data_IF_061742614927
#
_entry.id   IF_061742614927
#
_cell.length_a   1.000
_cell.length_b   1.000
_cell.length_c   1.000
_cell.angle_alpha   90.00
_cell.angle_beta   90.00
_cell.angle_gamma   90.00
#
_symmetry.space_group_name_H-M   'P 1'
#
loop_
_entity.id
_entity.type
_entity.pdbx_description
1 polymer ?
#
# COMPACT_ATOMS: atom_id res chain seq x y z
N UNK A 1 -8.31 9.52 37.70
CA UNK A 1 -7.81 8.98 36.45
C UNK A 1 -8.46 8.70 35.81
N UNK A 2 -8.13 8.83 34.08
CA UNK A 2 -8.87 8.58 32.99
C UNK A 2 -9.00 6.78 32.83
N UNK A 3 -10.45 7.16 32.33
CA UNK A 3 -10.82 5.70 32.22
C UNK A 3 -11.35 5.10 30.95
N UNK A 4 -11.01 3.85 30.47
CA UNK A 4 -11.75 3.55 28.82
C UNK A 4 -13.03 3.96 29.10
N UNK A 5 -12.97 4.49 27.86
CA UNK A 5 -14.58 4.74 27.70
C UNK A 5 -15.26 3.78 26.35
N UNK A 6 -16.08 3.60 26.05
CA UNK A 6 -17.20 3.15 25.07
C UNK A 6 -18.21 4.26 24.40
N UNK A 7 -18.31 4.35 23.46
CA UNK A 7 -19.34 5.59 22.50
C UNK A 7 -19.65 4.36 21.56
N UNK A 8 -20.87 5.29 21.25
CA UNK A 8 -21.55 4.86 19.70
C UNK A 8 -20.70 4.97 18.84
N UNK A 9 -20.47 4.67 17.67
CA UNK A 9 -20.19 5.20 16.28
C UNK A 9 -20.56 6.40 16.24
N UNK A 10 -20.11 7.20 15.13
CA UNK A 10 -21.11 8.39 14.57
C UNK A 10 -22.02 9.82 15.67
N UNK A 11 -22.13 9.01 16.66
CA UNK A 11 -22.57 9.86 18.11
C UNK A 11 -22.15 11.36 18.10
N UNK A 12 -23.22 11.82 18.68
CA UNK A 12 -22.28 13.23 19.18
C UNK A 12 -21.14 13.11 20.32
N UNK A 13 -21.03 12.00 20.91
CA UNK A 13 -19.95 11.59 22.06
C UNK A 13 -18.75 10.72 21.10
N UNK A 14 -18.99 10.51 19.70
CA UNK A 14 -18.01 9.98 19.18
C UNK A 14 -16.67 10.38 19.19
N UNK A 15 -15.63 10.41 19.51
CA UNK A 15 -14.21 10.60 19.62
C UNK A 15 -13.73 11.66 18.38
N UNK A 16 -14.03 10.63 17.19
CA UNK A 16 -13.76 11.10 15.96
C UNK A 16 -14.80 12.49 15.01
N UNK A 17 -15.97 12.12 15.63
CA UNK A 17 -16.85 13.33 15.34
C UNK A 17 -16.68 14.74 15.82
N UNK A 18 -15.85 14.41 17.26
CA UNK A 18 -15.01 15.72 18.17
C UNK A 18 -14.44 16.14 17.66
N UNK A 19 -13.53 15.64 16.43
CA UNK A 19 -12.76 16.50 15.78
C UNK A 19 -12.35 16.92 14.58
N UNK A 20 -13.92 17.15 14.05
CA UNK A 20 -15.05 18.11 13.15
C UNK A 20 -14.85 17.27 11.99
N UNK A 21 -14.50 18.55 10.68
CA UNK A 21 -15.08 18.03 9.33
C UNK A 21 -13.79 18.06 8.31
N UNK A 22 -12.65 17.98 8.94
CA UNK A 22 -11.35 18.46 7.91
C UNK A 22 -11.87 16.81 6.59
N UNK A 23 -11.22 16.79 5.94
CA UNK A 23 -11.60 15.85 4.66
C UNK A 23 -10.88 14.40 5.55
N UNK A 24 -10.30 14.61 6.01
CA UNK A 24 -9.37 13.31 6.43
C UNK A 24 -10.53 12.08 7.48
N UNK A 25 -10.97 13.54 8.47
CA UNK A 25 -12.15 12.76 9.25
C UNK A 25 -13.41 12.24 8.82
N UNK A 26 -13.79 12.75 7.57
CA UNK A 26 -15.22 12.45 6.88
C UNK A 26 -15.00 11.63 6.07
N UNK A 27 -13.82 11.36 5.63
CA UNK A 27 -13.40 10.00 5.05
C UNK A 27 -13.43 8.73 5.71
N UNK A 28 -12.39 9.44 6.97
CA UNK A 28 -12.23 8.00 7.79
C UNK A 28 -13.57 7.67 9.09
N UNK A 29 -15.07 8.56 8.80
CA UNK A 29 -16.24 8.59 8.83
C UNK A 29 -16.73 7.66 7.83
N UNK A 30 -17.01 7.76 6.48
CA UNK A 30 -17.36 6.96 5.75
C UNK A 30 -16.65 5.31 5.50
N UNK A 31 -15.52 5.41 5.62
CA UNK A 31 -14.57 4.17 5.70
C UNK A 31 -15.10 3.44 6.85
N UNK A 32 -15.12 3.65 8.03
CA UNK A 32 -15.57 3.09 9.41
C UNK A 32 -16.82 2.85 9.08
N UNK A 33 -17.70 3.66 8.69
CA UNK A 33 -19.22 3.48 8.56
C UNK A 33 -19.32 2.18 7.65
N UNK A 34 -18.81 1.88 6.29
CA UNK A 34 -18.69 0.75 5.37
C UNK A 34 -18.52 -0.40 5.68
N UNK A 35 -17.42 -0.11 6.59
CA UNK A 35 -16.67 -1.65 7.38
C UNK A 35 -17.93 -2.02 8.41
N UNK A 36 -19.08 -0.67 8.54
CA UNK A 36 -20.10 -1.70 9.81
C UNK A 36 -19.98 -1.08 11.30
N UNK A 37 -18.61 -0.09 11.02
CA UNK A 37 -18.55 0.23 12.53
C UNK A 37 -19.41 0.53 14.01
N UNK A 38 -20.03 -0.12 14.68
CA UNK A 38 -20.88 0.55 15.76
C UNK A 38 -20.40 1.01 17.18
N UNK A 39 -19.16 0.44 17.51
CA UNK A 39 -18.56 1.10 18.93
C UNK A 39 -16.99 1.33 18.95
N UNK A 40 -17.04 2.24 19.04
CA UNK A 40 -15.92 2.90 19.98
C UNK A 40 -15.46 3.08 21.12
N UNK A 41 -13.93 2.39 20.83
CA UNK A 41 -13.34 2.08 22.33
C UNK A 41 -12.12 3.19 22.34
N UNK A 42 -12.48 4.32 23.75
CA UNK A 42 -11.03 4.95 23.81
C UNK A 42 -10.45 4.63 24.67
N UNK A 43 -9.05 4.73 25.11
CA UNK A 43 -7.78 4.87 25.28
C UNK A 43 -7.80 6.15 25.50
N UNK A 44 -7.96 7.12 26.43
CA UNK A 44 -7.62 8.95 26.42
C UNK A 44 -6.16 9.14 26.81
N UNK A 45 -5.19 8.19 27.56
CA UNK A 45 -3.98 8.69 27.84
C UNK A 45 -3.05 7.55 27.31
N UNK A 46 -2.48 7.87 26.32
CA UNK A 46 -1.36 7.03 25.13
C UNK A 46 -0.85 7.25 24.37
N UNK A 47 0.51 6.82 25.04
CA UNK A 47 1.89 7.21 24.46
C UNK A 47 1.85 6.21 23.18
N UNK A 48 2.01 6.93 21.83
CA UNK A 48 2.36 6.66 20.52
C UNK A 48 3.36 7.10 20.63
N UNK A 49 4.58 6.07 19.99
CA UNK A 49 6.19 6.36 19.31
C UNK A 49 6.19 7.15 18.32
N UNK A 50 5.41 7.60 17.65
CA UNK A 50 5.15 8.32 16.39
C UNK A 50 5.45 9.53 16.90
N UNK A 51 3.96 10.27 17.35
CA UNK A 51 4.17 11.32 18.05
C UNK A 51 5.00 11.55 19.40
N UNK A 52 5.47 11.20 19.74
CA UNK A 52 6.25 10.80 20.81
C UNK A 52 7.83 11.54 20.51
N UNK A 53 8.21 10.86 19.28
CA UNK A 53 9.44 11.54 18.44
C UNK A 53 8.63 12.66 18.01
N UNK A 54 7.91 12.91 17.48
CA UNK A 54 7.33 14.45 16.82
C UNK A 54 7.44 15.62 17.87
N UNK A 55 6.85 15.04 19.03
CA UNK A 55 6.86 15.60 20.00
C UNK A 55 8.38 16.08 20.62
N UNK A 56 9.34 15.06 20.57
CA UNK A 56 10.70 15.34 21.26
C UNK A 56 11.36 16.27 20.00
N UNK A 57 11.10 15.98 19.10
CA UNK A 57 11.56 16.74 17.42
C UNK A 57 11.56 18.44 17.66
N UNK A 58 10.14 18.66 17.96
CA UNK A 58 9.83 19.97 17.26
C UNK A 58 8.79 20.40 18.41
N UNK A 59 7.54 19.70 18.88
CA UNK A 59 6.15 20.27 20.02
C UNK A 59 7.05 20.63 21.66
N UNK A 60 7.99 20.07 21.91
CA UNK A 60 8.08 19.90 23.28
C UNK A 60 8.34 20.71 23.70
N UNK A 61 9.20 22.02 22.64
CA UNK A 61 9.67 23.17 22.88
C UNK A 61 9.02 24.38 22.36
N UNK A 62 7.30 24.05 21.81
CA UNK A 62 6.62 24.70 21.37
C UNK A 62 5.70 25.57 22.68
N UNK A 63 5.89 26.73 22.24
CA UNK A 63 5.45 28.00 23.12
C UNK A 63 3.73 27.62 23.54
N UNK A 64 3.16 27.12 22.62
CA UNK A 64 1.49 26.54 22.75
C UNK A 64 1.92 25.54 23.67
N UNK A 65 2.53 24.75 23.99
CA UNK A 65 2.22 24.01 25.34
C UNK A 65 1.77 22.77 24.87
N UNK A 66 2.03 21.97 24.35
CA UNK A 66 1.09 20.88 23.45
C UNK A 66 1.65 19.46 24.55
N UNK A 67 0.64 18.65 24.49
CA UNK A 67 0.57 17.68 25.76
C UNK A 67 1.46 16.63 24.53
N UNK A 68 1.85 15.60 25.43
CA UNK A 68 3.44 14.34 24.91
C UNK A 68 2.46 13.07 24.79
N UNK A 69 0.87 13.95 25.05
CA UNK A 69 -0.40 12.59 25.34
C UNK A 69 -1.38 12.38 23.92
N UNK A 70 -1.13 11.07 23.90
CA UNK A 70 -2.48 10.96 22.68
C UNK A 70 -3.46 10.35 22.88
N UNK A 71 -5.08 9.99 22.32
CA UNK A 71 -6.15 9.47 22.41
C UNK A 71 -5.55 7.99 21.68
N UNK A 72 -5.90 6.69 22.19
CA UNK A 72 -6.05 6.13 21.17
C UNK A 72 -7.61 5.39 20.42
N UNK A 73 -8.36 5.31 19.69
CA UNK A 73 -9.54 4.86 19.51
C UNK A 73 -9.76 3.37 18.85
N UNK A 74 -10.04 2.75 19.05
CA UNK A 74 -10.23 1.61 18.82
C UNK A 74 -11.82 1.40 17.98
N UNK A 75 -12.04 0.70 16.70
CA UNK A 75 -13.51 0.37 16.40
C UNK A 75 -13.76 -0.75 15.98
N UNK A 76 -14.61 -1.34 16.79
CA UNK A 76 -15.64 -2.61 16.83
C UNK A 76 -16.78 -2.16 15.62
N UNK A 77 -17.24 -3.65 14.94
CA UNK A 77 -18.42 -3.84 13.97
C UNK A 77 -19.48 -4.40 14.92
N UNK A 78 -19.58 -4.89 16.44
CA UNK A 78 -20.68 -5.29 16.95
C UNK A 78 -20.60 -3.87 17.86
N UNK A 79 -22.13 -4.09 18.55
CA UNK A 79 -21.94 -3.48 19.79
C UNK A 79 -21.30 -4.26 21.27
N UNK A 80 -20.34 -3.52 21.95
CA UNK A 80 -18.92 -3.58 22.97
C UNK A 80 -19.71 -2.96 23.77
N UNK A 81 -20.48 -3.65 24.90
CA UNK A 81 -20.63 -3.64 26.24
C UNK A 81 -19.35 -3.61 27.06
N UNK A 82 -19.78 -2.73 28.33
CA UNK A 82 -18.50 -2.75 29.41
C UNK A 82 -18.32 -4.13 30.08
N UNK A 83 -19.46 -4.96 30.25
CA UNK A 83 -19.57 -6.27 30.34
C UNK A 83 -18.80 -6.76 29.67
N UNK A 84 -18.65 -6.91 28.59
CA UNK A 84 -17.94 -7.64 27.33
C UNK A 84 -16.55 -7.74 27.93
N UNK A 85 -16.26 -5.88 27.92
CA UNK A 85 -14.90 -5.56 28.48
C UNK A 85 -14.14 -5.82 29.63
N UNK A 86 -15.22 -6.23 30.69
CA UNK A 86 -14.59 -6.44 32.03
C UNK A 86 -14.00 -8.20 31.76
N UNK A 87 -15.50 -9.07 31.24
CA UNK A 87 -15.32 -10.31 31.14
C UNK A 87 -14.15 -10.79 30.16
N UNK A 88 -13.23 -9.99 28.94
CA UNK A 88 -11.98 -10.03 28.17
C UNK A 88 -11.11 -10.02 29.18
N UNK A 89 -10.95 -8.54 29.83
CA UNK A 89 -10.12 -8.12 31.06
C UNK A 89 -9.63 -9.37 32.13
N UNK A 90 -10.92 -9.92 31.93
CA UNK A 90 -10.68 -11.44 33.20
C UNK A 90 -10.54 -12.69 32.81
N UNK A 91 -10.26 -12.45 31.66
CA UNK A 91 -9.41 -13.84 30.58
C UNK A 91 -10.51 -14.50 30.30
N UNK A 92 -11.65 -13.97 30.17
CA UNK A 92 -12.70 -14.76 29.15
C UNK A 92 -12.19 -14.88 27.60
N UNK A 93 -12.07 -16.32 27.73
CA UNK A 93 -11.76 -16.37 26.18
C UNK A 93 -12.55 -16.50 25.18
N UNK A 94 -13.84 -16.39 25.52
CA UNK A 94 -15.17 -16.23 23.91
C UNK A 94 -15.24 -14.55 24.56
N UNK A 95 -15.34 -13.36 25.27
CA UNK A 95 -15.03 -12.52 25.15
C UNK A 95 -13.88 -11.92 24.57
N UNK A 96 -12.99 -12.21 24.52
CA UNK A 96 -11.84 -11.98 24.09
C UNK A 96 -11.57 -12.19 22.22
N UNK A 97 -12.09 -13.72 22.29
CA UNK A 97 -12.45 -14.00 20.18
C UNK A 97 -13.58 -13.28 19.91
N UNK A 98 -14.78 -12.91 20.77
CA UNK A 98 -15.54 -11.62 20.14
C UNK A 98 -14.91 -10.10 20.03
N UNK A 99 -14.05 -9.84 20.55
CA UNK A 99 -13.81 -8.63 20.60
C UNK A 99 -13.02 -8.47 19.24
N UNK A 100 -11.93 -9.64 18.63
CA UNK A 100 -10.96 -9.55 18.02
C UNK A 100 -11.85 -9.71 16.90
N UNK A 101 -12.86 -10.69 16.69
CA UNK A 101 -13.74 -10.72 15.54
C UNK A 101 -13.71 -9.61 15.14
N UNK A 102 -14.60 -9.07 15.56
CA UNK A 102 -15.66 -7.77 15.56
C UNK A 102 -14.57 -6.62 15.26
N UNK A 103 -12.97 -6.71 15.66
CA UNK A 103 -12.29 -6.14 15.91
C UNK A 103 -11.99 -4.99 14.41
N UNK A 104 -11.70 -3.92 13.92
CA UNK A 104 -11.59 -3.22 12.66
C UNK A 104 -10.65 -2.25 12.35
N UNK A 105 -9.74 -2.37 13.54
CA UNK A 105 -8.27 -1.37 13.99
C UNK A 105 -8.43 -0.34 14.95
N UNK A 106 -7.79 0.63 14.63
CA UNK A 106 -7.85 1.88 15.58
C UNK A 106 -7.42 3.22 14.65
N UNK A 107 -7.28 4.07 15.41
CA UNK A 107 -6.59 5.27 14.83
C UNK A 107 -6.51 6.01 15.88
N UNK A 108 -5.16 6.84 16.19
CA UNK A 108 -4.46 7.66 16.90
C UNK A 108 -4.88 9.13 17.02
N UNK A 109 -5.29 9.65 18.39
CA UNK A 109 -5.71 11.01 18.08
C UNK A 109 -4.31 11.72 18.52
N UNK A 110 -3.90 12.35 18.08
CA UNK A 110 -2.34 13.49 17.94
C UNK A 110 -3.17 14.96 18.89
N UNK A 111 -2.49 15.25 19.48
CA UNK A 111 -3.42 16.87 20.10
C UNK A 111 -2.68 17.84 19.33
N UNK A 112 -2.88 17.62 17.91
CA UNK A 112 -2.40 18.63 16.96
C UNK A 112 -3.57 19.16 16.53
N UNK A 113 -4.04 20.15 16.70
CA UNK A 113 -5.33 20.29 16.55
C UNK A 113 -5.63 20.73 14.77
N UNK A 114 -4.70 21.30 13.93
CA UNK A 114 -4.13 20.96 12.34
C UNK A 114 -4.63 19.66 12.13
N UNK A 115 -3.64 18.62 12.61
CA UNK A 115 -3.52 17.40 11.67
C UNK A 115 -3.74 16.07 13.18
N UNK A 116 -5.11 16.53 13.81
CA UNK A 116 -5.10 14.89 14.86
C UNK A 116 -5.50 14.06 14.22
N UNK A 117 -5.18 13.55 13.44
CA UNK A 117 -5.02 11.67 13.16
C UNK A 117 -3.50 11.82 12.88
N UNK A 118 -2.84 10.47 13.90
CA UNK A 118 -1.66 9.97 14.09
C UNK A 118 -1.82 8.57 12.92
N UNK A 119 -1.07 7.94 13.52
CA UNK A 119 -1.06 6.40 13.21
C UNK A 119 -2.37 5.93 13.25
N UNK A 120 -3.12 5.15 12.12
CA UNK A 120 -3.85 4.45 11.86
C UNK A 120 -4.35 3.64 11.22
N UNK A 121 -4.16 2.59 11.32
CA UNK A 121 -4.43 0.74 10.93
C UNK A 121 -5.75 0.23 10.88
N UNK A 122 -6.39 0.24 9.48
CA UNK A 122 -8.14 -0.38 9.59
C UNK A 122 -7.84 -1.72 8.94
N UNK A 123 -8.99 -2.52 8.95
CA UNK A 123 -9.03 -3.30 8.62
C UNK A 123 -9.77 -3.05 6.78
N UNK A 124 -8.95 -3.79 5.97
CA UNK A 124 -9.84 -3.45 4.35
C UNK A 124 -11.33 -3.79 4.29
N UNK A 125 -12.00 -3.13 3.38
CA UNK A 125 -13.03 -3.49 3.18
C UNK A 125 -13.26 -4.60 2.56
N UNK A 126 -14.31 -5.22 2.91
CA UNK A 126 -14.74 -7.05 2.25
C UNK A 126 -14.52 -6.87 0.97
N UNK A 127 -14.23 -8.34 0.72
CA UNK A 127 -13.45 -8.58 -0.87
C UNK A 127 -15.23 -9.29 -1.31
N UNK A 128 -15.78 -8.50 -2.48
CA UNK A 128 -17.11 -8.99 -3.13
C UNK A 128 -17.15 -8.70 -4.65
N UNK A 129 -15.42 -8.65 -5.07
CA UNK A 129 -15.54 -9.08 -7.01
C UNK A 129 -14.15 -10.23 -7.30
N UNK A 130 -14.02 -11.33 -6.55
CA UNK A 130 -13.87 -12.64 -6.50
C UNK A 130 -12.68 -13.07 -7.71
N UNK A 131 -13.25 -12.68 -9.12
CA UNK A 131 -13.00 -12.79 -10.07
C UNK A 131 -11.60 -11.87 -10.95
N UNK A 132 -11.77 -10.50 -9.28
CA UNK A 132 -10.71 -9.90 -9.94
C UNK A 132 -10.28 -9.25 -8.49
N UNK A 133 -9.75 -10.11 -7.69
CA UNK A 133 -9.53 -9.29 -6.00
C UNK A 133 -8.21 -8.56 -5.95
N UNK A 134 -8.62 -8.10 -4.94
CA UNK A 134 -7.30 -6.85 -4.18
C UNK A 134 -6.32 -7.91 -3.96
N UNK A 135 -5.53 -7.12 -4.40
CA UNK A 135 -3.71 -6.99 -3.99
C UNK A 135 -3.88 -6.39 -2.88
N UNK A 136 -3.13 -6.85 -1.83
CA UNK A 136 -2.56 -5.92 -0.10
C UNK A 136 -1.22 -6.77 0.05
N UNK A 137 -0.50 -7.02 -0.33
CA UNK A 137 0.35 -7.83 -0.08
C UNK A 137 1.85 -7.10 0.75
N UNK A 138 1.71 -5.87 0.47
CA UNK A 138 2.27 -4.84 1.82
C UNK A 138 1.78 -4.86 2.70
N UNK A 139 0.69 -4.84 2.92
CA UNK A 139 -0.17 -5.08 4.13
C UNK A 139 0.38 -6.03 5.11
N UNK A 140 0.62 -5.92 6.60
CA UNK A 140 1.16 -6.64 7.69
C UNK A 140 -0.03 -6.76 8.96
N UNK A 141 0.23 -7.69 9.61
CA UNK A 141 -0.28 -7.78 10.79
C UNK A 141 -0.02 -6.67 12.31
N UNK A 142 -0.68 -6.07 12.93
CA UNK A 142 -0.76 -4.90 13.77
C UNK A 142 -1.43 -5.48 15.23
N UNK A 143 -0.20 -5.65 16.05
CA UNK A 143 -0.86 -6.32 17.00
C UNK A 143 -1.26 -4.78 18.23
N UNK A 144 -2.23 -4.75 19.16
CA UNK A 144 -2.54 -3.42 20.17
C UNK A 144 -2.78 -4.14 21.08
N UNK A 145 -2.56 -3.69 22.62
CA UNK A 145 -2.53 -4.23 23.57
C UNK A 145 -3.44 -3.25 24.41
N UNK A 146 -5.01 -3.39 24.83
CA UNK A 146 -6.00 -2.95 25.77
C UNK A 146 -5.89 -3.55 26.56
N UNK A 147 -5.61 -2.98 28.03
CA UNK A 147 -5.83 -3.11 29.15
C UNK A 147 -5.32 -5.05 29.44
N UNK A 148 -4.14 -5.54 28.83
CA UNK A 148 -3.78 -6.88 28.72
C UNK A 148 -4.35 -8.12 28.20
N UNK A 149 -5.17 -7.12 26.99
CA UNK A 149 -5.80 -8.66 26.11
C UNK A 149 -4.95 -7.22 24.46
N UNK A 150 -4.89 -8.40 23.84
CA UNK A 150 -3.85 -8.70 22.30
C UNK A 150 -4.84 -8.74 21.56
N UNK A 151 -5.03 -7.49 20.47
CA UNK A 151 -6.13 -7.34 19.20
C UNK A 151 -5.09 -7.37 18.12
N UNK A 152 -6.04 -7.88 17.06
CA UNK A 152 -4.94 -7.93 15.85
C UNK A 152 -5.42 -7.38 14.55
N UNK A 153 -5.29 -6.29 13.52
CA UNK A 153 -5.66 -5.95 12.45
C UNK A 153 -4.95 -5.87 11.30
N UNK A 154 -5.16 -6.45 9.94
CA UNK A 154 -4.19 -7.18 8.77
C UNK A 154 -4.43 -5.38 8.46
N UNK A 155 -3.40 -4.70 7.97
CA UNK A 155 -3.48 -3.61 7.10
C UNK A 155 -2.11 -2.79 7.26
N UNK A 156 -1.75 -1.81 6.24
CA UNK A 156 -0.45 -1.04 6.48
C UNK A 156 -1.39 0.39 7.11
N UNK A 157 0.04 0.73 7.79
CA UNK A 157 -0.28 2.05 8.78
C UNK A 157 -0.51 3.06 7.71
N UNK A 158 -1.22 4.09 7.48
CA UNK A 158 -1.56 5.72 7.65
C UNK A 158 -1.46 6.94 9.11
N UNK A 159 -1.26 8.22 8.10
CA UNK A 159 -1.17 9.04 9.24
C UNK A 159 -1.28 10.45 8.43
N UNK A 160 -2.27 11.59 8.99
CA UNK A 160 -1.93 12.50 8.42
C UNK A 160 -0.98 13.33 8.35
N UNK A 161 -0.79 14.50 7.06
CA UNK A 161 0.77 15.11 7.08
C UNK A 161 0.58 16.29 8.25
N UNK A 162 1.22 16.26 8.99
CA UNK A 162 1.79 17.64 9.87
C UNK A 162 3.04 17.93 9.35
N UNK A 163 2.64 19.30 8.96
CA UNK A 163 3.77 20.28 8.75
C UNK A 163 4.70 21.08 9.80
N UNK A 164 4.57 20.45 11.12
CA UNK A 164 5.89 20.66 11.66
C UNK A 164 6.85 19.63 11.60
N UNK A 165 6.35 18.32 11.37
CA UNK A 165 7.27 17.56 11.25
C UNK A 165 7.74 17.01 9.72
N UNK A 166 7.21 16.78 9.05
CA UNK A 166 7.31 16.20 7.74
C UNK A 166 6.03 16.93 6.71
N UNK A 167 6.54 16.66 5.61
CA UNK A 167 5.10 17.49 4.50
C UNK A 167 4.89 15.81 3.68
N UNK A 168 3.99 15.83 2.76
CA UNK A 168 3.43 14.49 2.43
C UNK A 168 4.14 13.44 1.91
N UNK A 169 5.39 14.06 1.15
CA UNK A 169 6.53 13.09 0.95
C UNK A 169 6.91 12.03 2.10
N UNK A 170 7.49 12.98 3.71
CA UNK A 170 7.57 12.17 4.60
C UNK A 170 6.63 11.23 5.23
N UNK A 171 5.43 11.40 5.08
CA UNK A 171 4.11 10.04 5.49
C UNK A 171 4.15 9.55 4.19
N UNK A 172 4.25 9.69 3.20
CA UNK A 172 3.91 8.91 2.21
C UNK A 172 5.38 7.70 2.09
N UNK A 173 6.64 8.22 2.25
CA UNK A 173 7.46 7.16 3.13
C UNK A 173 7.52 6.67 4.10
N UNK A 174 7.11 6.89 5.08
CA UNK A 174 6.94 6.19 6.31
C UNK A 174 5.78 5.35 6.16
N UNK A 175 4.07 5.45 5.16
CA UNK A 175 3.60 4.24 5.23
C UNK A 175 4.58 3.21 4.41
N UNK A 176 5.08 3.91 3.60
CA UNK A 176 5.68 2.60 2.82
C UNK A 176 6.76 1.86 2.98
N UNK A 177 7.45 2.39 4.53
CA UNK A 177 8.36 1.57 5.42
C UNK A 177 7.42 0.64 6.20
N UNK A 178 6.83 0.80 6.77
CA UNK A 178 6.06 0.14 7.75
C UNK A 178 5.37 -1.57 6.39
N UNK A 179 5.70 -1.67 5.19
CA UNK A 179 5.86 -3.11 4.67
C UNK A 179 6.02 -4.37 5.09
N UNK A 180 5.03 -5.56 4.71
CA UNK A 180 5.32 -6.70 4.97
C UNK A 180 6.89 -7.04 4.35
N UNK A 181 7.27 -6.57 3.28
CA UNK A 181 7.67 -6.89 2.59
C UNK A 181 9.42 -6.82 3.51
N UNK A 182 9.59 -5.84 4.49
CA UNK A 182 11.05 -6.01 5.40
C UNK A 182 11.32 -6.77 6.67
N UNK A 183 11.87 -7.17 6.99
CA UNK A 183 12.24 -8.23 7.91
C UNK A 183 11.87 -7.81 9.63
N UNK A 184 11.78 -8.79 10.24
CA UNK A 184 11.16 -8.19 11.44
C UNK A 184 12.67 -7.54 12.44
N UNK A 185 13.66 -7.46 11.82
CA UNK A 185 14.75 -6.45 12.08
C UNK A 185 14.98 -5.13 11.71
N UNK A 186 13.82 -5.33 10.71
CA UNK A 186 13.69 -3.70 10.54
C UNK A 186 12.61 -2.57 11.62
N UNK A 187 13.70 -1.73 12.16
CA UNK A 187 12.73 -1.33 12.87
C UNK A 187 12.05 0.10 11.98
N UNK A 188 10.70 0.25 12.03
CA UNK A 188 10.77 1.26 11.30
C UNK A 188 10.79 2.75 11.47
N UNK A 189 11.48 3.04 11.02
CA UNK A 189 11.28 4.66 11.67
C UNK A 189 10.11 5.82 11.62
N UNK A 190 10.15 5.98 12.75
CA UNK A 190 10.00 7.48 12.87
C UNK A 190 9.43 8.26 11.69
N UNK A 191 8.41 9.54 11.80
CA UNK A 191 8.51 10.71 10.77
C UNK A 191 9.32 11.48 10.89
N UNK A 192 9.59 11.80 12.41
CA UNK A 192 10.48 12.94 12.47
C UNK A 192 11.95 12.09 12.17
N UNK A 193 12.15 10.81 12.53
CA UNK A 193 13.75 10.12 11.71
C UNK A 193 14.25 10.26 10.30
N UNK A 194 12.83 10.06 9.41
CA UNK A 194 12.66 10.10 8.33
C UNK A 194 13.01 11.41 7.79
N UNK A 195 12.37 12.40 8.33
CA UNK A 195 13.23 14.00 7.85
C UNK A 195 13.93 13.91 8.23
N UNK A 196 14.92 13.52 9.49
CA UNK A 196 16.45 13.82 9.56
C UNK A 196 16.71 12.87 8.36
N UNK A 197 16.45 11.15 8.35
CA UNK A 197 17.82 11.10 7.28
C UNK A 197 17.31 11.62 6.10
N UNK A 198 16.65 12.36 5.30
CA UNK A 198 16.75 12.64 4.19
C UNK A 198 16.79 14.32 4.31
N UNK A 199 17.41 15.02 5.52
CA UNK A 199 18.45 16.17 5.59
C UNK A 199 20.09 15.91 6.16
N UNK A 200 20.45 14.16 6.11
CA UNK A 200 21.92 14.13 6.71
C UNK A 200 23.07 14.43 5.40
N UNK A 201 22.96 14.22 4.52
CA UNK A 201 23.77 14.49 3.74
C UNK A 201 23.32 15.61 2.24
N UNK A 202 22.05 15.50 2.11
CA UNK A 202 21.34 16.07 0.60
C UNK A 202 20.45 17.58 1.13
N UNK A 203 20.77 18.20 2.77
CA UNK A 203 20.75 19.68 3.19
C UNK A 203 21.83 20.84 2.16
N UNK A 204 21.26 21.60 1.43
CA UNK A 204 21.68 22.32 0.90
C UNK A 204 21.32 23.44 2.02
N UNK A 205 21.98 23.81 2.89
CA UNK A 205 21.48 24.66 3.92
C UNK A 205 19.88 24.83 4.91
N UNK A 206 19.04 24.09 4.29
CA UNK A 206 17.84 23.99 4.91
C UNK A 206 17.67 23.24 6.07
N UNK A 207 16.64 24.13 7.24
CA UNK A 207 16.55 23.53 8.34
C UNK A 207 15.80 22.36 8.27
N UNK A 208 16.24 21.26 9.18
CA UNK A 208 15.65 20.20 9.06
C UNK A 208 14.21 20.37 9.66
N UNK A 209 13.85 21.13 10.39
CA UNK A 209 12.25 21.33 11.16
C UNK A 209 11.72 22.81 11.00
N UNK A 210 10.87 22.73 10.35
CA UNK A 210 9.87 22.51 9.80
C UNK A 210 10.55 22.33 8.52
N UNK A 211 9.49 21.19 7.89
CA UNK A 211 9.75 20.40 6.40
C UNK A 211 9.01 21.11 5.32
N UNK A 212 8.90 21.56 4.56
CA UNK A 212 8.09 22.27 3.29
C UNK A 212 8.30 21.54 2.32
N UNK A 213 9.01 20.14 2.36
CA UNK A 213 8.55 19.09 1.13
C UNK A 213 10.07 18.77 1.10
N UNK A 214 10.48 17.18 0.20
CA UNK A 214 11.18 16.66 0.01
C UNK A 214 11.21 16.26 -1.42
N UNK A 215 12.84 16.45 -1.71
CA UNK A 215 12.88 16.35 -3.25
C UNK A 215 13.11 14.81 -3.54
N UNK A 216 13.53 14.29 -4.85
CA UNK A 216 13.78 13.01 -5.03
C UNK A 216 15.10 12.76 -4.45
N UNK A 217 15.57 13.39 -4.36
CA UNK A 217 17.39 13.22 -4.07
C UNK A 217 17.62 12.84 -2.37
N UNK A 218 16.86 13.39 -1.84
CA UNK A 218 16.48 13.51 -0.15
C UNK A 218 15.74 12.17 0.38
N UNK A 219 14.66 11.79 -0.83
CA UNK A 219 14.14 10.63 -0.69
C UNK A 219 14.27 9.41 -0.70
N UNK A 220 15.52 9.06 -1.92
CA UNK A 220 16.44 8.45 -1.98
C UNK A 220 17.16 8.42 -1.23
N UNK A 221 17.82 9.65 -0.52
CA UNK A 221 18.57 9.28 1.16
C UNK A 221 18.02 8.83 2.24
N UNK A 222 16.94 9.21 2.36
CA UNK A 222 16.26 8.68 3.79
C UNK A 222 15.93 7.33 3.57
N UNK A 223 15.59 6.77 2.26
CA UNK A 223 15.55 5.17 2.40
C UNK A 223 16.89 4.38 2.31
N UNK A 224 17.94 4.87 2.25
CA UNK A 224 19.49 4.17 2.19
C UNK A 224 19.34 4.33 3.79
N UNK A 225 19.50 5.51 4.08
CA UNK A 225 19.95 5.50 5.73
C UNK A 225 18.75 4.65 6.62
N UNK A 226 17.85 4.53 5.96
CA UNK A 226 16.83 2.91 6.40
C UNK A 226 17.38 1.68 6.18
N UNK A 227 18.38 1.63 5.85
CA UNK A 227 19.06 0.04 5.36
C UNK A 227 18.60 -0.37 4.04
N UNK A 228 17.93 0.56 3.24
CA UNK A 228 17.27 0.01 1.88
C UNK A 228 17.53 0.77 0.90
N UNK A 229 17.31 -0.18 -0.55
CA UNK A 229 17.82 0.49 -1.60
C UNK A 229 16.77 1.06 -2.41
N UNK A 230 17.04 2.65 -2.78
CA UNK A 230 15.95 3.25 -3.34
C UNK A 230 15.99 2.81 -5.02
N UNK A 231 14.27 2.58 -5.61
CA UNK A 231 14.13 2.46 -7.08
C UNK A 231 13.25 3.35 -7.42
N UNK A 232 14.29 3.81 -8.56
CA UNK A 232 13.19 5.27 -9.00
C UNK A 232 12.86 4.79 -10.60
N UNK A 233 11.42 4.99 -10.73
CA UNK A 233 10.19 4.56 -12.07
C UNK A 233 10.34 6.02 -12.51
N UNK A 234 10.65 5.98 -14.08
CA UNK A 234 9.94 7.48 -14.55
C UNK A 234 9.30 7.38 -15.16
N UNK A 235 8.15 7.83 -15.66
CA UNK A 235 7.56 8.37 -16.53
C UNK A 235 8.06 8.07 -17.99
N UNK A 236 7.45 6.99 -18.49
CA UNK A 236 7.95 6.84 -20.67
C UNK A 236 7.15 7.80 -21.35
N UNK A 237 6.20 8.55 -20.88
CA UNK A 237 5.89 9.52 -21.79
C UNK A 237 5.65 10.89 -21.16
N UNK A 238 5.77 11.84 -21.98
CA UNK A 238 5.10 13.53 -21.36
C UNK A 238 4.12 13.67 -21.07
N UNK A 239 3.74 14.51 -19.74
CA UNK A 239 2.40 16.11 -19.75
C UNK A 239 2.80 17.09 -19.44
N UNK A 240 2.76 17.91 -20.72
CA UNK A 240 2.80 19.43 -20.43
C UNK A 240 4.53 19.42 -20.10
N UNK A 241 5.16 18.88 -21.18
CA UNK A 241 6.91 18.66 -20.91
C UNK A 241 7.77 18.64 -19.91
N UNK A 242 6.65 18.03 -18.83
CA UNK A 242 7.08 17.26 -17.50
C UNK A 242 7.00 15.36 -17.62
N UNK A 243 7.85 14.76 -17.28
CA UNK A 243 7.59 13.20 -17.05
C UNK A 243 6.08 12.48 -16.66
N UNK A 244 5.47 11.59 -17.62
CA UNK A 244 4.20 11.31 -17.53
C UNK A 244 4.39 9.59 -17.59
N UNK A 245 3.38 9.10 -17.29
CA UNK A 245 3.18 7.72 -17.06
C UNK A 245 1.93 6.68 -18.73
N UNK A 246 2.27 6.28 -19.77
CA UNK A 246 1.14 5.70 -19.94
C UNK A 246 0.45 4.59 -19.01
N UNK A 247 -0.71 4.30 -19.56
CA UNK A 247 -1.28 3.45 -18.79
C UNK A 247 -0.59 2.08 -18.48
N UNK A 248 -0.41 1.25 -19.49
CA UNK A 248 0.30 -0.07 -19.37
C UNK A 248 1.04 0.01 -18.44
N UNK A 249 2.07 0.88 -18.68
CA UNK A 249 3.13 0.92 -17.80
C UNK A 249 3.47 1.32 -16.37
N UNK A 250 2.10 2.50 -15.83
CA UNK A 250 2.23 2.97 -14.77
C UNK A 250 1.47 1.56 -14.39
N UNK A 251 0.44 1.14 -14.03
CA UNK A 251 -0.31 0.12 -14.04
C UNK A 251 0.38 -1.33 -13.74
N UNK A 252 0.88 -1.50 -14.68
CA UNK A 252 1.80 -2.72 -14.64
C UNK A 252 3.22 -2.78 -13.33
N UNK A 253 3.62 -1.50 -13.40
CA UNK A 253 4.85 -1.13 -12.34
C UNK A 253 3.95 -0.88 -10.80
N UNK A 254 2.98 -0.32 -10.95
CA UNK A 254 2.22 -0.36 -9.68
C UNK A 254 1.76 -1.97 -9.30
N UNK A 255 1.30 -3.10 -10.29
CA UNK A 255 0.96 -4.22 -9.84
C UNK A 255 2.47 -4.89 -9.05
N UNK A 256 3.25 -4.99 -10.61
CA UNK A 256 4.74 -5.28 -10.10
C UNK A 256 5.55 -5.55 -8.67
N UNK A 257 5.22 -4.07 -7.92
CA UNK A 257 6.00 -3.71 -6.67
C UNK A 257 4.84 -4.23 -5.68
N UNK A 258 3.27 -3.77 -5.72
CA UNK A 258 2.62 -4.34 -5.26
C UNK A 258 3.17 -5.59 -4.53
N UNK A 259 2.54 -6.67 -5.86
CA UNK A 259 2.78 -8.17 -5.38
C UNK A 259 3.64 -8.80 -4.95
N UNK A 260 5.20 -7.62 -5.12
CA UNK A 260 6.19 -8.33 -4.47
C UNK A 260 6.28 -7.66 -3.56
N UNK A 261 5.52 -7.12 -2.90
CA UNK A 261 5.38 -6.85 -1.37
C UNK A 261 5.90 -5.19 -1.02
N UNK A 262 5.88 -4.58 -1.70
CA UNK A 262 6.85 -3.33 -1.75
C UNK A 262 5.79 -2.10 -2.41
N UNK A 263 5.21 -1.24 -1.50
CA UNK A 263 4.76 -0.24 -1.51
C UNK A 263 5.34 0.62 -3.14
N UNK A 264 4.70 1.54 -3.28
CA UNK A 264 5.05 2.73 -4.40
C UNK A 264 4.65 4.38 -3.88
N UNK A 265 5.91 4.72 -3.68
CA UNK A 265 5.68 6.16 -3.50
C UNK A 265 5.33 6.57 -4.87
N UNK A 266 4.01 7.00 -5.64
CA UNK A 266 3.80 8.13 -6.37
C UNK A 266 4.31 9.81 -6.37
N UNK A 267 4.89 10.33 -6.78
CA UNK A 267 5.30 11.60 -7.03
C UNK A 267 4.86 12.54 -8.15
N UNK A 268 3.53 13.33 -8.03
CA UNK A 268 2.98 14.11 -9.20
C UNK A 268 2.48 15.26 -8.85
N UNK A 269 1.33 15.88 -10.08
CA UNK A 269 1.05 16.73 -9.57
C UNK A 269 -0.69 16.90 -9.33
N UNK A 270 -1.21 16.96 -8.56
CA UNK A 270 -2.63 17.41 -8.55
C UNK A 270 -3.25 18.67 -9.20
N UNK A 271 -4.19 18.36 -10.16
CA UNK A 271 -4.47 19.28 -10.99
C UNK A 271 -5.28 20.43 -10.30
N UNK A 272 -4.24 21.99 -10.42
CA UNK A 272 -4.77 23.02 -9.60
C UNK A 272 -4.25 23.63 -8.77
N UNK A 273 -3.52 22.12 -7.47
CA UNK A 273 -3.00 22.00 -6.39
C UNK A 273 -1.48 21.92 -6.27
N UNK A 274 -0.90 21.86 -7.35
CA UNK A 274 0.71 21.52 -7.14
C UNK A 274 0.96 20.06 -7.10
N UNK A 275 2.53 20.22 -6.49
CA UNK A 275 3.11 18.85 -6.54
C UNK A 275 2.67 17.98 -5.38
N UNK A 276 2.50 16.94 -5.37
CA UNK A 276 2.11 15.76 -4.13
C UNK A 276 2.84 14.46 -4.23
N UNK A 277 2.58 13.72 -3.17
CA UNK A 277 3.48 12.43 -2.98
C UNK A 277 2.51 11.42 -2.11
N UNK A 278 2.03 10.32 -2.60
CA UNK A 278 1.52 9.03 -2.11
C UNK A 278 1.43 8.03 -1.90
N UNK A 279 0.88 7.29 -1.15
CA UNK A 279 1.96 5.84 -1.25
C UNK A 279 0.73 5.03 -1.76
N UNK A 280 0.94 4.26 -2.85
CA UNK A 280 0.31 3.06 -3.25
C UNK A 280 0.58 2.10 -2.91
N UNK A 281 -0.64 1.58 -2.11
CA UNK A 281 -0.59 0.05 -0.89
C UNK A 281 -1.47 -0.78 -1.14
N UNK A 282 -2.08 -0.98 -2.67
CA UNK A 282 -2.76 -1.75 -2.90
C UNK A 282 -3.53 -2.33 -4.56
N UNK A 283 -3.65 -2.77 -5.04
CA UNK A 283 -4.41 -2.39 -6.28
C UNK A 283 -5.62 -3.96 -6.51
N UNK A 284 -6.38 -3.57 -7.52
CA UNK A 284 -7.54 -5.02 -8.17
C UNK A 284 -7.39 -5.25 -9.26
N UNK A 285 -6.82 -6.64 -9.07
CA UNK A 285 -6.75 -7.07 -10.66
C UNK A 285 -7.44 -7.13 -12.05
N UNK A 286 -6.80 -7.04 -12.76
CA UNK A 286 -7.29 -7.13 -13.86
C UNK A 286 -8.11 -8.34 -14.47
N UNK A 287 -8.59 -8.67 -15.65
CA UNK A 287 -8.72 -10.03 -16.52
C UNK A 287 -7.67 -9.60 -17.23
N UNK A 288 -6.89 -11.08 -17.56
CA UNK A 288 -6.28 -11.12 -17.97
C UNK A 288 -5.95 -10.82 -19.48
N UNK A 289 -4.78 -9.97 -20.35
CA UNK A 289 -5.24 -9.79 -21.58
C UNK A 289 -5.63 -11.18 -22.61
N UNK A 290 -5.98 -10.48 -23.55
CA UNK A 290 -6.04 -11.84 -25.01
C UNK A 290 -5.19 -11.44 -25.45
N UNK A 291 -3.64 -11.50 -25.58
CA UNK A 291 -2.81 -10.82 -26.96
C UNK A 291 -3.38 -11.00 -28.45
N UNK A 292 -3.31 -10.46 -29.35
CA UNK A 292 -3.05 -11.01 -31.07
C UNK A 292 -1.94 -11.71 -31.21
N UNK A 293 -2.02 -12.07 -32.01
CA UNK A 293 -0.79 -12.90 -32.35
C UNK A 293 0.34 -12.40 -33.16
N UNK A 294 1.60 -12.52 -33.02
CA UNK A 294 2.51 -11.58 -32.67
C UNK A 294 2.64 -10.73 -31.65
N UNK A 295 2.02 -10.58 -31.08
CA UNK A 295 2.29 -9.44 -29.69
C UNK A 295 2.72 -10.09 -28.45
N UNK A 296 3.09 -9.00 -27.63
CA UNK A 296 3.29 -9.48 -26.29
C UNK A 296 2.55 -8.04 -25.48
N UNK A 297 1.50 -8.65 -24.74
CA UNK A 297 1.02 -7.51 -23.22
C UNK A 297 1.75 -7.71 -22.16
N UNK A 298 1.17 -6.78 -21.12
CA UNK A 298 1.50 -7.03 -19.68
C UNK A 298 0.05 -7.10 -19.09
N UNK A 299 0.09 -8.33 -18.73
CA UNK A 299 -0.65 -9.21 -17.89
C UNK A 299 -1.72 -8.41 -17.06
N UNK A 300 -0.85 -7.13 -16.51
CA UNK A 300 -1.16 -5.76 -15.56
C UNK A 300 -1.79 -4.70 -16.31
N UNK A 301 -1.46 -4.59 -17.67
CA UNK A 301 -1.91 -3.24 -18.19
C UNK A 301 -3.32 -2.71 -17.79
N UNK A 302 -4.56 -3.70 -17.84
CA UNK A 302 -5.97 -3.94 -17.99
C UNK A 302 -5.90 -3.21 -16.34
N UNK A 303 -5.11 -3.33 -15.81
CA UNK A 303 -5.14 -2.57 -14.25
C UNK A 303 -6.15 -1.54 -13.71
N UNK A 304 -7.46 -1.21 -13.16
CA UNK A 304 -8.36 -0.13 -13.62
C UNK A 304 -8.73 0.48 -12.06
N UNK A 305 -7.87 0.08 -10.74
CA UNK A 305 -7.96 0.53 -10.09
C UNK A 305 -7.03 0.24 -8.74
N UNK A 306 -6.36 1.29 -8.39
CA UNK A 306 -5.34 1.57 -7.71
C UNK A 306 -6.04 1.86 -5.52
N UNK A 307 -5.42 1.51 -4.89
CA UNK A 307 -5.70 1.69 -3.47
C UNK A 307 -4.47 2.70 -2.49
N UNK A 308 -4.81 3.64 -2.26
CA UNK A 308 -3.42 4.60 -1.94
C UNK A 308 -3.93 5.71 -0.56
N UNK A 309 -2.32 5.46 0.21
CA UNK A 309 -2.63 5.92 1.35
C UNK A 309 -2.30 7.58 0.63
N UNK A 310 -3.19 8.52 1.07
CA UNK A 310 -3.35 9.81 0.93
C UNK A 310 -3.27 10.71 1.46
N UNK A 311 -2.67 11.54 2.32
CA UNK A 311 -2.33 12.72 3.58
C UNK A 311 -3.93 13.58 3.34
N UNK A 312 -4.04 13.93 2.36
CA UNK A 312 -5.16 15.06 1.67
C UNK A 312 -6.70 14.39 2.01
N UNK A 313 -6.53 13.08 2.32
CA UNK A 313 -7.87 11.84 2.41
C UNK A 313 -7.65 11.03 3.46
N UNK A 314 -6.90 9.86 3.58
CA UNK A 314 -6.76 9.20 4.20
C UNK A 314 -6.09 7.75 3.98
N UNK A 315 -6.71 6.73 4.74
CA UNK A 315 -5.94 5.45 4.11
C UNK A 315 -6.54 4.44 3.26
N UNK A 316 -6.16 3.67 2.35
CA UNK A 316 -6.58 2.62 1.58
C UNK A 316 -7.86 3.36 0.77
N UNK A 317 -7.54 4.80 0.06
CA UNK A 317 -8.44 5.67 -0.96
C UNK A 317 -8.52 5.15 -2.05
N UNK A 318 -9.77 4.46 -3.05
CA UNK A 318 -9.68 4.16 -4.17
C UNK A 318 -9.64 5.18 -4.97
N UNK A 319 -8.48 4.44 -6.19
CA UNK A 319 -8.21 5.65 -6.91
C UNK A 319 -8.67 4.49 -8.80
N UNK A 320 -9.17 5.70 -9.78
CA UNK A 320 -9.00 4.75 -10.78
C UNK A 320 -8.08 4.98 -11.81
N UNK A 321 -7.20 4.35 -12.55
CA UNK A 321 -6.13 4.77 -13.40
C UNK A 321 -6.96 4.94 -14.60
N UNK A 322 -7.28 6.59 -15.00
CA UNK A 322 -8.25 7.01 -15.91
C UNK A 322 -6.83 7.30 -16.84
N UNK A 323 -6.90 6.35 -18.60
CA UNK A 323 -6.24 7.27 -19.94
C UNK A 323 -7.00 8.33 -20.24
N UNK A 324 -6.74 9.60 -20.03
CA UNK A 324 -7.41 10.59 -20.62
C UNK A 324 -7.57 9.84 -22.73
N UNK A 325 -8.49 9.90 -22.97
CA UNK A 325 -8.82 9.58 -24.18
C UNK A 325 -8.02 10.69 -25.50
N UNK A 326 -7.53 11.33 -25.11
CA UNK A 326 -7.06 12.91 -25.60
C UNK A 326 -5.46 12.45 -25.44
N UNK A 327 -4.87 12.10 -24.13
CA UNK A 327 -3.74 11.98 -24.07
C UNK A 327 -2.66 10.76 -23.61
N UNK A 328 -1.59 10.75 -23.83
CA UNK A 328 -0.92 9.65 -24.02
C UNK A 328 -0.50 9.30 -22.74
N UNK A 329 -1.39 9.95 -21.70
CA UNK A 329 -0.93 9.89 -20.15
C UNK A 329 -1.48 9.58 -18.80
N UNK A 330 -1.48 8.77 -18.33
CA UNK A 330 -2.91 8.11 -17.28
C UNK A 330 -3.24 9.81 -15.87
N UNK A 331 -4.12 9.80 -15.49
CA UNK A 331 -4.67 10.45 -14.54
C UNK A 331 -4.60 9.51 -13.27
N UNK A 332 -4.83 10.02 -12.07
CA UNK A 332 -5.38 9.58 -11.05
C UNK A 332 -6.28 9.76 -10.46
N UNK A 333 -7.60 8.99 -10.38
CA UNK A 333 -9.43 10.11 -10.07
C UNK A 333 -9.43 9.34 -8.94
N UNK A 334 -9.93 10.11 -7.85
CA UNK A 334 -10.60 9.30 -6.73
C UNK A 334 -11.74 8.84 -6.66
N UNK A 335 -12.22 7.41 -6.43
CA UNK A 335 -13.47 6.89 -6.82
C UNK A 335 -13.80 5.99 -5.77
N UNK A 336 -14.84 6.54 -5.00
CA UNK A 336 -15.31 6.20 -3.63
C UNK A 336 -16.38 4.63 -4.34
N UNK A 337 -16.45 3.94 -3.61
CA UNK A 337 -17.30 2.54 -3.57
C UNK A 337 -18.44 3.04 -3.52
N UNK A 338 -19.41 2.21 -3.71
CA UNK A 338 -20.80 2.57 -3.34
C UNK A 338 -20.90 2.51 -2.11
N UNK A 339 -21.32 3.13 -0.78
CA UNK A 339 -21.72 3.23 0.10
C UNK A 339 -22.16 2.10 0.85
N UNK A 340 -21.63 1.50 1.51
CA UNK A 340 -22.76 -0.06 2.35
C UNK A 340 -23.21 0.62 3.64
N UNK A 341 -23.37 1.72 3.90
CA UNK A 341 -24.05 2.34 5.02
C UNK A 341 -25.61 3.58 4.92
N UNK A 342 -26.42 3.27 5.57
CA UNK A 342 -27.33 4.42 5.50
C UNK A 342 -26.97 5.66 6.66
N UNK A 343 -26.03 5.51 6.52
CA UNK A 343 -25.80 6.70 7.83
C UNK A 343 -25.61 8.09 6.85
N UNK A 344 -26.24 9.29 7.69
CA UNK A 344 -26.19 10.87 6.62
C UNK A 344 -24.67 11.32 6.88
N UNK A 345 -23.94 10.88 6.54
CA UNK A 345 -22.52 11.95 6.47
C UNK A 345 -22.46 13.09 5.89
N UNK A 346 -21.35 14.06 6.01
CA UNK A 346 -20.49 15.06 5.05
C UNK A 346 -21.06 14.51 3.97
N UNK A 347 -20.67 15.26 2.85
CA UNK A 347 -20.34 14.77 1.53
C UNK A 347 -18.57 14.30 1.49
N UNK A 348 -18.53 13.08 0.69
CA UNK A 348 -17.52 11.99 0.71
C UNK A 348 -16.22 13.00 0.19
N UNK A 349 -14.92 13.26 0.54
CA UNK A 349 -14.24 14.17 0.06
C UNK A 349 -13.65 14.16 -1.52
N UNK A 350 -13.60 12.68 -1.45
CA UNK A 350 -13.19 12.10 -3.13
C UNK A 350 -13.95 12.33 -4.06
N UNK A 351 -14.92 12.83 -3.96
CA UNK A 351 -16.07 13.62 -4.96
C UNK A 351 -15.51 14.47 -6.15
N UNK A 352 -14.76 15.39 -4.50
CA UNK A 352 -13.85 16.92 -5.11
C UNK A 352 -12.69 16.65 -5.32
N UNK A 353 -11.86 15.28 -5.11
CA UNK A 353 -10.69 15.48 -5.06
C UNK A 353 -9.93 15.75 -6.03
N UNK A 354 -9.23 16.38 -6.64
CA UNK A 354 -8.12 16.95 -7.89
C UNK A 354 -8.01 15.75 -8.68
N UNK A 355 -7.82 15.66 -9.90
CA UNK A 355 -7.11 14.46 -10.68
C UNK A 355 -5.75 14.77 -9.93
N UNK A 356 -4.36 13.44 -9.97
CA UNK A 356 -3.30 13.53 -9.72
C UNK A 356 -2.52 12.56 -11.08
N UNK A 357 -1.58 13.84 -11.25
CA UNK A 357 -1.29 13.26 -13.10
C UNK A 357 0.27 12.66 -12.47
N UNK A 358 0.82 11.39 -12.20
CA UNK A 358 1.92 10.57 -11.71
C UNK A 358 3.11 10.94 -12.89
N UNK A 359 4.05 11.26 -11.97
CA UNK A 359 5.23 11.79 -12.75
C UNK A 359 6.60 10.66 -13.17
N UNK A 360 6.59 10.09 -11.18
CA UNK A 360 7.34 9.06 -10.94
C UNK A 360 6.90 7.74 -9.50
N UNK A 361 7.35 7.09 -9.56
CA UNK A 361 7.17 6.01 -8.30
C UNK A 361 8.50 5.62 -7.71
N UNK A 362 8.74 5.95 -6.58
CA UNK A 362 9.84 5.39 -5.88
C UNK A 362 9.32 4.09 -4.99
N UNK A 363 10.36 3.05 -4.89
CA UNK A 363 10.16 2.63 -3.81
C UNK A 363 11.83 2.17 -2.90
N UNK A 364 11.17 1.47 -1.78
CA UNK A 364 12.56 0.87 -1.04
C UNK A 364 12.53 -0.54 -1.15
N UNK A 365 13.45 -1.33 -1.48
CA UNK A 365 13.32 -2.68 -1.90
C UNK A 365 14.73 -2.90 -0.91
N UNK A 366 14.49 -4.31 -0.53
CA UNK A 366 16.08 -5.02 0.17
C UNK A 366 17.75 -4.79 -1.06
N UNK A 367 18.34 -4.95 -0.23
CA UNK A 367 19.72 -4.21 -0.48
C UNK A 367 20.22 -5.48 -1.78
N UNK A 368 19.89 -6.46 -1.03
CA UNK A 368 19.99 -7.84 -1.80
C UNK A 368 19.26 -7.56 -3.24
N UNK A 369 18.60 -7.14 -3.35
CA UNK A 369 17.79 -7.19 -5.01
C UNK A 369 18.72 -6.18 -5.96
N UNK A 370 19.52 -7.06 -6.78
CA UNK A 370 20.51 -6.43 -7.39
C UNK A 370 19.66 -6.17 -8.96
N UNK A 371 18.20 -6.50 -8.95
CA UNK A 371 17.91 -6.59 -10.24
C UNK A 371 16.69 -5.47 -10.12
N UNK A 372 16.74 -4.79 -10.82
CA UNK A 372 15.69 -3.38 -11.01
C UNK A 372 14.38 -3.92 -11.46
N UNK A 373 13.31 -3.54 -11.28
CA UNK A 373 11.91 -3.68 -11.53
C UNK A 373 11.59 -3.36 -12.91
N UNK A 374 12.60 -2.07 -13.71
CA UNK A 374 13.01 -1.85 -15.06
C UNK A 374 13.33 -2.92 -15.43
N UNK A 375 14.85 -3.29 -15.22
CA UNK A 375 15.37 -4.66 -15.93
C UNK A 375 14.80 -5.83 -15.93
N UNK A 376 14.15 -6.32 -14.85
CA UNK A 376 13.47 -7.74 -14.69
C UNK A 376 11.94 -7.03 -15.80
N UNK A 377 11.39 -6.53 -16.20
CA UNK A 377 10.42 -5.80 -16.73
C UNK A 377 10.76 -6.21 -18.12
N UNK A 378 11.90 -5.32 -19.02
CA UNK A 378 12.57 -5.21 -19.93
C UNK A 378 13.09 -6.78 -20.33
N UNK A 379 13.16 -7.27 -19.30
CA UNK A 379 14.21 -9.13 -19.59
C UNK A 379 12.91 -9.82 -20.48
N UNK A 380 11.77 -9.65 -19.32
CA UNK A 380 10.27 -10.17 -19.60
C UNK A 380 9.96 -10.16 -20.88
N UNK A 381 9.83 -8.90 -21.19
CA UNK A 381 8.85 -8.26 -22.89
C UNK A 381 10.11 -8.82 -23.67
N UNK A 382 11.33 -8.96 -23.64
CA UNK A 382 12.70 -9.35 -24.71
C UNK A 382 12.04 -10.74 -25.00
N UNK A 383 12.08 -11.76 -23.54
CA UNK A 383 12.10 -13.07 -23.52
C UNK A 383 10.48 -13.67 -24.47
N UNK A 384 9.44 -12.42 -24.29
CA UNK A 384 8.27 -13.31 -24.57
C UNK A 384 8.58 -12.88 -26.02
N UNK A 385 8.65 -11.71 -26.62
CA UNK A 385 8.93 -11.49 -28.08
C UNK A 385 9.92 -12.32 -29.05
N UNK A 386 10.79 -13.17 -28.34
CA UNK A 386 11.78 -13.78 -28.66
C UNK A 386 10.76 -15.25 -28.56
N UNK A 387 9.96 -15.47 -28.18
CA UNK A 387 9.38 -16.93 -27.89
C UNK A 387 8.46 -16.75 -28.87
N UNK A 388 7.69 -15.83 -29.06
CA UNK A 388 6.26 -15.38 -29.90
C UNK A 388 6.95 -15.59 -31.30
N UNK A 389 8.12 -14.55 -31.75
CA UNK A 389 8.64 -14.81 -33.29
C UNK A 389 9.42 -16.34 -33.15
N UNK A 390 9.99 -17.13 -32.25
CA UNK A 390 10.61 -18.36 -32.88
C UNK A 390 9.42 -18.61 -33.09
N UNK A 391 7.93 -19.28 -32.25
CA UNK A 391 7.13 -19.84 -32.28
C UNK A 391 6.67 -19.62 -33.81
N UNK A 392 5.93 -18.51 -34.09
CA UNK A 392 5.28 -17.83 -35.04
C UNK A 392 5.95 -18.08 -36.20
N UNK A 393 7.17 -17.99 -36.20
CA UNK A 393 8.22 -18.40 -37.50
C UNK A 393 7.98 -19.79 -38.15
N UNK A 394 8.05 -20.69 -36.81
CA UNK A 394 7.74 -21.94 -37.35
C UNK A 394 6.76 -22.57 -38.04
N UNK A 395 5.32 -21.89 -37.40
CA UNK A 395 4.11 -22.22 -37.86
C UNK A 395 3.93 -21.13 -39.40
N UNK A 396 4.56 -20.36 -39.37
CA UNK A 396 4.78 -19.77 -40.71
C UNK A 396 5.60 -20.47 -41.90
N UNK A 397 6.78 -21.28 -41.16
CA UNK A 397 7.50 -22.35 -42.10
C UNK A 397 6.84 -23.82 -42.73
N UNK A 398 5.78 -23.61 -41.81
CA UNK A 398 5.52 -25.21 -41.61
C UNK A 398 5.99 -26.32 -41.08
N UNK A 399 6.77 -25.84 -40.20
CA UNK A 399 7.76 -26.63 -39.63
C UNK A 399 7.04 -27.37 -38.27
N UNK A 400 5.84 -26.53 -37.76
CA UNK A 400 5.34 -26.66 -36.82
C UNK A 400 3.86 -26.66 -37.15
N UNK A 401 3.28 -27.93 -36.29
CA UNK A 401 1.42 -27.46 -37.03
C UNK A 401 0.88 -26.60 -35.74
N UNK A 402 -0.14 -25.02 -36.41
CA UNK A 402 -0.89 -24.82 -35.24
C UNK A 402 -1.23 -23.47 -35.56
N UNK A 403 -1.62 -22.50 -34.72
CA UNK A 403 -2.27 -21.14 -34.78
C UNK A 403 -0.78 -20.27 -34.34
N UNK A 404 -0.74 -19.12 -35.20
CA UNK A 404 0.32 -17.86 -34.46
C UNK A 404 -0.08 -17.63 -33.18
N UNK A 405 0.05 -17.01 -32.50
CA UNK A 405 0.42 -16.91 -30.78
C UNK A 405 0.86 -15.27 -30.41
N UNK A 406 0.09 -14.75 -28.91
CA UNK A 406 0.20 -14.03 -28.37
C UNK A 406 0.56 -14.24 -26.80
N UNK A 407 1.83 -13.58 -26.50
CA UNK A 407 1.91 -13.79 -25.17
C UNK A 407 1.51 -12.78 -24.29
N UNK A 408 1.32 -13.26 -22.79
CA UNK A 408 1.09 -12.20 -21.73
C UNK A 408 2.29 -12.53 -21.06
N UNK A 409 2.95 -11.37 -20.15
CA UNK A 409 4.35 -11.36 -19.42
C UNK A 409 3.67 -10.13 -17.94
N UNK A 410 4.32 -10.99 -16.45
CA UNK A 410 4.02 -10.32 -15.14
C UNK A 410 5.64 -10.53 -14.74
N UNK A 411 5.83 -9.64 -13.86
CA UNK A 411 6.87 -9.74 -13.08
C UNK A 411 6.66 -9.25 -11.58
N UNK A 412 7.23 -9.94 -10.71
CA UNK A 412 7.55 -9.92 -9.87
C UNK A 412 8.68 -10.02 -8.71
N UNK A 413 9.10 -10.13 -7.33
CA UNK A 413 10.13 -10.60 -6.45
C UNK A 413 9.02 -11.15 -5.68
N UNK A 414 10.07 -12.06 -5.02
CA UNK A 414 9.48 -12.94 -3.83
C UNK A 414 10.45 -13.76 -3.09
N UNK A 415 10.10 -13.92 -1.80
CA UNK A 415 11.14 -14.83 -1.22
C UNK A 415 11.40 -16.45 -1.93
N UNK A 416 12.60 -17.02 -2.07
CA UNK A 416 12.29 -18.16 -2.62
C UNK A 416 11.67 -19.12 -2.24
N UNK A 417 11.40 -18.98 -0.74
CA UNK A 417 10.45 -20.10 0.32
C UNK A 417 8.42 -19.51 -0.12
N UNK A 418 8.64 -18.40 -0.36
CA UNK A 418 7.26 -17.76 -0.95
C UNK A 418 6.85 -18.49 -2.75
N UNK A 419 7.78 -18.05 -3.35
CA UNK A 419 7.81 -19.03 -4.45
C UNK A 419 7.69 -20.62 -4.60
N UNK A 420 8.52 -21.27 -3.58
CA UNK A 420 8.60 -22.64 -3.89
C UNK A 420 6.97 -23.63 -2.97
N UNK A 421 7.00 -22.96 -1.72
CA UNK A 421 5.84 -22.88 -0.92
C UNK A 421 4.41 -22.28 -1.65
N UNK A 422 3.84 -21.24 -1.48
CA UNK A 422 2.80 -20.65 -2.00
C UNK A 422 2.65 -20.29 -3.69
N UNK A 423 3.80 -19.89 -3.89
CA UNK A 423 3.34 -19.53 -5.69
C UNK A 423 3.40 -20.73 -6.72
N UNK A 424 4.39 -21.97 -6.41
CA UNK A 424 4.08 -23.17 -7.26
C UNK A 424 2.50 -24.07 -6.51
N UNK A 425 2.52 -23.55 -5.27
CA UNK A 425 1.30 -25.01 -5.02
C UNK A 425 -0.15 -23.49 -5.34
N UNK A 426 -0.03 -22.41 -5.70
CA UNK A 426 -1.12 -22.01 -6.48
C UNK A 426 -1.29 -22.24 -7.83
N UNK A 427 0.01 -22.18 -8.84
CA UNK A 427 -0.11 -22.52 -10.07
C UNK A 427 -0.26 -23.77 -10.38
N UNK A 428 -0.08 -25.04 -9.60
CA UNK A 428 -0.01 -26.48 -9.85
C UNK A 428 -0.71 -26.96 -8.37
N UNK A 429 -1.74 -26.26 -8.02
CA UNK A 429 -2.37 -26.86 -6.69
C UNK A 429 -3.09 -28.29 -7.08
N UNK A 430 -3.67 -28.07 -8.74
CA UNK A 430 -4.51 -29.10 -8.96
C UNK A 430 -3.60 -30.65 -9.58
N UNK A 431 -2.36 -30.59 -9.79
CA UNK A 431 -1.10 -31.43 -10.15
C UNK A 431 -0.36 -31.27 -9.35
N UNK A 432 -0.75 -32.31 -7.87
CA UNK A 432 0.18 -32.47 -6.64
C UNK A 432 1.21 -33.42 -6.79
N UNK A 433 1.88 -34.20 -8.41
CA UNK A 433 2.98 -35.02 -8.83
C UNK A 433 4.01 -33.82 -9.47
N UNK A 434 3.17 -33.51 -10.12
CA UNK A 434 3.84 -31.98 -10.95
C UNK A 434 4.57 -31.18 -9.85
N UNK A 435 3.62 -30.79 -8.60
CA UNK A 435 4.11 -29.68 -8.11
C UNK A 435 5.81 -29.95 -7.14
N UNK A 436 4.89 -31.82 -6.82
CA UNK A 436 6.61 -32.15 -5.65
C UNK A 436 7.60 -32.42 -6.81
N UNK A 437 7.92 -32.69 -8.08
CA UNK A 437 8.71 -32.79 -8.83
C UNK A 437 9.37 -31.61 -9.27
N UNK A 438 8.38 -30.87 -9.47
CA UNK A 438 9.19 -29.15 -9.56
C UNK A 438 9.75 -29.01 -8.39
N UNK A 439 9.32 -28.86 -7.32
CA UNK A 439 10.14 -28.29 -6.10
C UNK A 439 11.09 -28.66 -5.98
N UNK A 440 11.39 -30.52 -6.36
CA UNK A 440 12.84 -31.63 -5.89
C UNK A 440 13.42 -31.11 -6.78
N UNK A 441 13.33 -30.98 -8.15
CA UNK A 441 14.09 -30.63 -9.44
C UNK A 441 14.78 -29.11 -9.59
N UNK A 442 13.89 -28.19 -8.49
CA UNK A 442 14.39 -27.04 -8.21
C UNK A 442 15.66 -26.78 -7.14
N UNK A 443 14.90 -27.64 -5.89
CA UNK A 443 15.77 -27.93 -4.59
C UNK A 443 17.17 -28.70 -4.91
N UNK A 444 17.30 -29.91 -6.05
CA UNK A 444 18.16 -31.13 -6.52
C UNK A 444 19.11 -30.82 -7.42
N UNK A 445 18.67 -29.81 -8.27
CA UNK A 445 19.61 -29.73 -9.60
C UNK A 445 19.81 -28.37 -9.97
N UNK A 446 19.07 -26.94 -9.62
CA UNK A 446 19.25 -25.50 -9.56
C UNK A 446 20.64 -25.35 -8.68
N UNK A 447 21.58 -24.75 -9.09
CA UNK A 447 22.20 -24.05 -8.18
C UNK A 447 21.80 -23.35 -7.19
N UNK A 448 22.43 -23.30 -6.04
CA UNK A 448 21.82 -22.39 -5.02
C UNK A 448 20.64 -21.03 -5.46
N UNK A 449 19.94 -20.42 -5.54
CA UNK A 449 19.13 -19.39 -5.85
C UNK A 449 19.33 -18.41 -4.08
N UNK A 450 19.25 -16.96 -5.03
CA UNK A 450 18.98 -15.88 -3.90
C UNK A 450 17.93 -16.18 -3.04
N UNK A 451 18.01 -15.30 -1.59
CA UNK A 451 17.38 -15.44 -0.99
C UNK A 451 15.55 -14.69 -1.55
N UNK A 452 16.06 -14.13 -2.16
CA UNK A 452 14.78 -13.28 -3.33
C UNK A 452 14.92 -13.51 -4.80
N UNK A 453 14.07 -13.16 -5.49
CA UNK A 453 14.19 -14.49 -6.89
C UNK A 453 12.98 -13.33 -7.81
N UNK A 454 13.95 -12.93 -8.69
CA UNK A 454 12.80 -12.44 -10.19
C UNK A 454 12.27 -13.16 -10.70
N UNK A 455 10.82 -13.44 -10.07
CA UNK A 455 9.98 -14.06 -11.15
C UNK A 455 9.42 -13.72 -12.55
N UNK A 456 9.50 -13.87 -13.70
CA UNK A 456 9.23 -13.80 -14.61
C UNK A 456 8.25 -14.63 -15.22
N UNK A 457 6.75 -14.22 -15.26
CA UNK A 457 5.80 -15.24 -15.61
C UNK A 457 5.39 -14.75 -17.30
N UNK A 458 5.59 -15.81 -18.13
CA UNK A 458 4.91 -16.13 -19.35
C UNK A 458 3.55 -17.32 -19.66
N UNK A 459 2.77 -16.00 -20.05
CA UNK A 459 1.32 -16.85 -20.51
C UNK A 459 0.52 -16.74 -21.35
N UNK A 460 -0.25 -17.54 -21.74
CA UNK A 460 -0.96 -17.99 -22.95
C UNK A 460 -2.37 -17.51 -22.98
N UNK A 461 -2.70 -15.59 -22.61
CA UNK A 461 -3.57 -15.42 -21.95
C UNK A 461 -3.90 -15.16 -20.95
N UNK A 462 -4.67 -15.22 -19.92
CA UNK A 462 -4.57 -16.18 -18.49
C UNK A 462 -3.76 -17.28 -18.25
N UNK A 463 -3.42 -18.09 -19.21
CA UNK A 463 -2.63 -19.35 -18.51
C UNK A 463 -1.18 -19.40 -18.48
N UNK A 464 -0.73 -19.48 -17.23
CA UNK A 464 0.48 -19.60 -16.75
C UNK A 464 1.49 -20.61 -18.03
N UNK A 465 2.42 -20.33 -19.12
CA UNK A 465 2.89 -20.89 -19.27
C UNK A 465 4.45 -21.57 -19.10
N UNK A 466 5.21 -20.61 -18.38
CA UNK A 466 6.02 -20.63 -17.97
C UNK A 466 6.88 -19.87 -16.82
N UNK A 467 7.39 -19.95 -16.23
CA UNK A 467 8.30 -18.75 -15.28
C UNK A 467 9.77 -19.00 -15.70
N UNK A 468 9.96 -17.80 -15.53
CA UNK A 468 11.95 -17.33 -15.51
C UNK A 468 12.67 -16.81 -14.36
N UNK A 469 12.98 -17.50 -13.74
CA UNK A 469 13.33 -17.15 -12.61
C UNK A 469 15.16 -16.50 -12.60
#
# INVERSE_FOLDING_TARGET
MARLKLHRFNSGSDPLVELGTSNQVVYLRHYLADLGAVTVLEEPDYFDRDYLSEFAAFYGVSSRGYPNRCRRCHFFSAEIKRTHLRAAVGGSARSIERLQEHYLGFVIFRPIPSAPLGRTVLRWYPEHSPATPRVTNPSRDYECHVAGITLRVHGLAWQQQDTGVGACATVALWSMLHSSAFDDHHAIPTTADITRFAHRRASLGARVFPSAGLTIFQLCEAIKEAGLAPVVLQGDTTANGRAAFTRDRFASACATLIRSGYPGLVVGELEGAGPHAVCVVGFRECAPPAPDPGTVQLQDGGVYHLYIHDDNLGPNVRFRIWPDENKAYVRLQASAPTPLHDLQLPRDPSTRYPDFVPSQVITAVHEDLRASPDRLSRRAILSAKTLVNFHNGLVDSGDIQGKPIGLTVSTRFMKLHEYLGGELNRVLANRRSALARVRLLLSEKVPPMSLHVGVVRIGWGAVPLLDVL
#
